data_IF_704494259925
#
_entry.id   IF_704494259925
#
_cell.length_a   1.000
_cell.length_b   1.000
_cell.length_c   1.000
_cell.angle_alpha   90.00
_cell.angle_beta   90.00
_cell.angle_gamma   90.00
#
_symmetry.space_group_name_H-M   'P 1'
#
loop_
_entity.id
_entity.type
_entity.pdbx_description
1 polymer ?
#
# COMPACT_ATOMS: atom_id res chain seq x y z
N UNK A 1 -22.21 17.17 -54.40
CA UNK A 1 -21.61 17.91 -55.31
C UNK A 1 -20.49 18.02 -55.50
N UNK A 2 -19.82 17.20 -56.36
CA UNK A 2 -18.45 17.44 -57.05
C UNK A 2 -17.32 17.22 -56.18
N UNK A 3 -16.13 16.38 -56.63
CA UNK A 3 -15.29 15.92 -57.37
C UNK A 3 -14.09 16.58 -57.60
N UNK A 4 -13.04 15.77 -57.45
CA UNK A 4 -11.92 15.60 -58.32
C UNK A 4 -10.91 16.55 -57.59
N UNK A 5 -9.45 16.61 -58.08
CA UNK A 5 -8.86 15.47 -58.82
C UNK A 5 -7.70 15.43 -58.21
N UNK A 6 -6.69 14.08 -58.61
CA UNK A 6 -5.61 14.33 -58.67
C UNK A 6 -4.54 14.33 -59.97
N UNK A 7 -3.34 14.83 -60.07
CA UNK A 7 -2.28 13.60 -60.59
C UNK A 7 -1.01 13.71 -60.60
N UNK A 8 -0.22 12.77 -59.77
CA UNK A 8 0.73 11.93 -60.56
C UNK A 8 1.75 12.32 -61.14
N UNK A 9 3.08 12.24 -60.85
CA UNK A 9 4.67 12.33 -61.62
C UNK A 9 5.06 11.82 -60.96
N UNK A 10 6.21 10.51 -61.11
CA UNK A 10 7.11 9.87 -61.53
C UNK A 10 8.37 10.44 -61.49
N UNK A 11 9.06 9.79 -61.19
CA UNK A 11 10.87 9.46 -62.23
C UNK A 11 11.88 9.93 -60.93
N UNK A 12 12.38 9.17 -60.67
CA UNK A 12 13.28 8.27 -61.10
C UNK A 12 14.92 8.73 -60.70
N UNK A 13 15.74 7.52 -60.22
CA UNK A 13 17.19 6.91 -60.43
C UNK A 13 18.21 6.90 -59.37
N UNK A 14 18.59 6.15 -58.79
CA UNK A 14 19.94 5.82 -58.98
C UNK A 14 21.08 6.49 -57.72
N UNK A 15 21.68 6.07 -57.38
CA UNK A 15 22.27 4.08 -57.20
C UNK A 15 23.36 4.49 -56.10
N UNK A 16 23.93 3.61 -55.47
CA UNK A 16 24.75 2.82 -54.82
C UNK A 16 25.89 3.86 -53.56
N UNK A 17 26.13 2.89 -53.35
CA UNK A 17 27.14 3.05 -51.78
C UNK A 17 26.83 2.00 -50.84
N UNK A 18 27.43 0.62 -50.90
CA UNK A 18 27.76 -0.34 -49.68
C UNK A 18 28.13 0.51 -48.90
N UNK A 19 27.83 -0.12 -47.56
CA UNK A 19 28.84 -0.27 -46.53
C UNK A 19 28.29 -0.95 -45.04
N UNK A 20 27.94 -1.89 -44.92
CA UNK A 20 27.62 -2.85 -44.12
C UNK A 20 28.59 -2.75 -42.85
N UNK A 21 28.03 -2.15 -41.92
CA UNK A 21 27.85 -2.70 -40.12
C UNK A 21 27.59 -3.22 -39.82
N UNK A 22 27.31 -4.75 -39.41
CA UNK A 22 26.68 -5.56 -38.32
C UNK A 22 26.71 -4.99 -37.08
N UNK A 23 25.20 -4.61 -36.96
CA UNK A 23 25.60 -3.75 -35.25
C UNK A 23 25.10 -4.99 -34.61
N UNK A 24 25.42 -6.18 -34.36
CA UNK A 24 25.16 -7.25 -33.31
C UNK A 24 24.95 -6.38 -32.02
N UNK A 25 23.62 -6.04 -31.74
CA UNK A 25 22.67 -6.18 -30.46
C UNK A 25 23.78 -6.65 -29.47
N UNK A 26 24.16 -6.07 -28.38
CA UNK A 26 25.00 -7.19 -27.59
C UNK A 26 23.70 -6.08 -26.58
N UNK A 27 23.30 -7.62 -26.01
CA UNK A 27 22.42 -7.55 -24.99
C UNK A 27 23.04 -6.39 -23.88
N UNK A 28 22.60 -5.64 -23.36
CA UNK A 28 22.64 -4.72 -22.29
C UNK A 28 22.31 -5.42 -21.36
N UNK A 29 23.67 -6.17 -20.48
CA UNK A 29 23.36 -6.98 -19.42
C UNK A 29 23.41 -5.44 -18.41
N UNK A 30 22.19 -5.25 -17.73
CA UNK A 30 22.01 -4.00 -16.97
C UNK A 30 22.75 -3.88 -16.13
N UNK A 31 23.59 -2.74 -15.90
CA UNK A 31 23.94 -2.20 -14.67
C UNK A 31 23.67 -3.14 -13.32
N UNK A 32 22.32 -3.63 -13.27
CA UNK A 32 21.97 -4.25 -11.78
C UNK A 32 22.14 -5.71 -12.06
N UNK A 33 22.73 -6.09 -12.80
CA UNK A 33 23.07 -7.81 -12.73
C UNK A 33 24.35 -7.80 -12.06
N UNK A 34 25.46 -6.79 -12.52
CA UNK A 34 26.70 -6.34 -11.80
C UNK A 34 26.66 -5.95 -10.39
N UNK A 35 25.87 -5.36 -9.82
CA UNK A 35 25.91 -4.97 -8.29
C UNK A 35 25.52 -6.08 -7.84
N UNK A 36 24.25 -7.14 -8.03
CA UNK A 36 23.78 -7.72 -7.02
C UNK A 36 24.87 -9.11 -6.91
N UNK A 37 25.74 -9.19 -7.84
CA UNK A 37 27.28 -10.41 -8.47
C UNK A 37 28.35 -9.98 -7.36
N UNK A 38 28.24 -8.58 -7.28
CA UNK A 38 29.41 -7.93 -6.50
C UNK A 38 29.50 -7.89 -4.81
N UNK A 39 28.01 -7.69 -4.22
CA UNK A 39 27.70 -7.59 -2.96
C UNK A 39 27.58 -9.70 -2.69
N UNK A 40 27.42 -10.46 -3.63
CA UNK A 40 27.61 -11.82 -2.56
C UNK A 40 29.03 -12.14 -2.73
N UNK A 41 29.93 -11.82 -3.74
CA UNK A 41 31.32 -12.40 -3.85
C UNK A 41 31.77 -11.89 -2.35
N UNK A 42 31.73 -10.80 -1.76
CA UNK A 42 32.68 -9.85 -0.60
C UNK A 42 32.14 -10.52 0.56
N UNK A 43 31.33 -11.22 0.55
CA UNK A 43 30.68 -11.78 2.37
C UNK A 43 30.76 -13.33 2.19
N UNK A 44 31.82 -13.91 1.54
CA UNK A 44 32.32 -15.09 2.52
C UNK A 44 32.90 -15.48 3.67
N UNK A 45 33.61 -14.51 4.60
CA UNK A 45 33.76 -14.99 5.85
C UNK A 45 32.98 -14.27 6.81
N UNK A 46 32.49 -13.35 6.32
CA UNK A 46 31.59 -11.93 7.46
C UNK A 46 30.12 -12.88 7.40
N UNK A 47 29.88 -14.25 6.44
CA UNK A 47 28.49 -13.49 5.50
C UNK A 47 27.63 -14.35 7.00
N UNK A 48 28.23 -15.45 8.14
CA UNK A 48 27.12 -16.63 9.15
C UNK A 48 26.00 -15.60 9.90
N UNK A 49 27.45 -14.60 10.53
CA UNK A 49 26.50 -13.96 11.53
C UNK A 49 25.86 -12.51 11.48
N UNK A 50 26.02 -12.10 9.81
CA UNK A 50 25.55 -11.04 9.20
C UNK A 50 24.19 -11.42 8.41
N UNK A 51 23.72 -12.69 7.58
CA UNK A 51 23.06 -13.65 7.10
C UNK A 51 21.78 -12.68 7.23
N UNK A 52 21.44 -13.13 8.53
CA UNK A 52 20.08 -12.58 8.66
C UNK A 52 19.42 -11.21 8.37
N UNK A 53 20.71 -10.45 8.81
CA UNK A 53 20.57 -8.99 8.60
C UNK A 53 20.97 -8.34 7.54
N UNK A 54 21.67 -8.44 6.44
CA UNK A 54 21.56 -8.40 4.99
C UNK A 54 20.53 -9.01 4.33
N UNK A 55 19.80 -10.36 5.02
CA UNK A 55 18.79 -10.83 4.17
C UNK A 55 17.83 -9.62 5.07
N UNK A 56 17.53 -8.66 5.82
CA UNK A 56 16.80 -8.31 5.79
C UNK A 56 16.49 -6.59 5.73
N UNK A 57 17.67 -6.15 4.90
CA UNK A 57 18.65 -4.76 4.49
C UNK A 57 18.56 -5.19 2.89
N UNK A 58 19.16 -6.08 2.21
CA UNK A 58 19.54 -6.15 0.97
C UNK A 58 18.92 -4.93 -0.14
N UNK A 59 17.66 -5.33 -0.04
CA UNK A 59 16.62 -4.62 -0.64
C UNK A 59 16.69 -2.84 -0.40
N UNK A 60 17.50 -2.60 0.35
CA UNK A 60 18.35 -0.99 0.69
C UNK A 60 18.61 -0.55 -0.35
N UNK A 61 19.40 -1.39 -1.34
CA UNK A 61 20.30 -0.72 -2.34
C UNK A 61 19.46 0.06 -3.12
N UNK A 62 19.81 0.94 -3.79
CA UNK A 62 19.24 1.80 -5.10
C UNK A 62 18.56 0.82 -6.10
N UNK A 63 17.49 0.89 -6.53
CA UNK A 63 17.15 0.28 -7.94
C UNK A 63 16.38 -1.66 -7.19
N UNK A 64 16.94 -2.10 -5.96
CA UNK A 64 16.18 -3.32 -5.94
C UNK A 64 15.40 -3.15 -4.78
N UNK A 65 13.90 -3.88 -5.41
CA UNK A 65 12.84 -3.97 -4.91
C UNK A 65 12.87 -4.75 -3.83
N UNK A 66 11.55 -4.49 -2.65
CA UNK A 66 11.55 -5.58 -1.68
C UNK A 66 11.09 -6.66 -2.02
N UNK A 67 11.59 -8.67 -1.38
CA UNK A 67 11.08 -9.83 -1.78
C UNK A 67 9.23 -8.84 -1.47
N UNK A 68 8.74 -9.61 -1.75
CA UNK A 68 7.14 -9.96 -1.19
C UNK A 68 7.06 -11.41 -1.45
N UNK A 69 6.00 -11.62 -0.30
CA UNK A 69 5.97 -13.04 -0.37
C UNK A 69 4.28 -13.03 -0.78
N UNK A 70 3.51 -13.91 -1.65
CA UNK A 70 2.06 -14.14 -1.37
C UNK A 70 1.69 -14.17 -0.36
N UNK A 71 0.05 -13.77 0.10
CA UNK A 71 -0.57 -13.80 1.42
C UNK A 71 0.15 -13.32 2.22
N UNK A 72 1.30 -12.70 2.32
CA UNK A 72 2.18 -12.23 3.02
C UNK A 72 1.09 -11.07 4.38
N UNK A 73 0.99 -10.94 5.35
CA UNK A 73 -0.21 -10.00 6.13
C UNK A 73 1.57 -9.29 7.27
N UNK A 74 0.52 -8.13 7.45
CA UNK A 74 1.90 -7.15 8.25
C UNK A 74 1.34 -7.43 10.04
N UNK A 75 -0.21 -7.87 10.10
CA UNK A 75 -1.20 -7.63 11.56
C UNK A 75 -0.87 -8.98 11.34
N UNK A 76 -0.36 -9.60 12.51
CA UNK A 76 -0.59 -11.74 12.86
C UNK A 76 -2.53 -11.26 13.24
N UNK A 77 -2.44 -12.55 12.13
CA UNK A 77 -4.03 -12.92 12.85
C UNK A 77 -5.26 -12.38 11.40
N UNK A 78 -4.43 -11.20 10.96
CA UNK A 78 -5.54 -10.63 9.56
C UNK A 78 -5.55 -11.88 8.79
N UNK A 79 -6.15 -12.16 7.80
CA UNK A 79 -6.74 -13.20 6.37
C UNK A 79 -6.41 -11.90 5.68
N UNK A 80 -5.35 -12.66 4.57
CA UNK A 80 -5.30 -12.11 3.11
C UNK A 80 -6.08 -12.18 2.15
N UNK A 81 -6.55 -10.92 1.81
CA UNK A 81 -7.84 -10.87 0.37
C UNK A 81 -7.38 -9.85 -0.05
N UNK A 82 -6.17 -10.04 -1.37
CA UNK A 82 -5.92 -8.19 -2.06
C UNK A 82 -6.88 -7.78 -2.26
N UNK A 83 -6.41 -6.25 -2.65
CA UNK A 83 -7.18 -5.35 -3.17
C UNK A 83 -7.12 -5.60 -4.89
N UNK A 84 -7.87 -4.62 -5.58
CA UNK A 84 -7.48 -4.62 -6.90
C UNK A 84 -6.01 -3.77 -7.16
N UNK A 85 -5.17 -4.02 -8.16
CA UNK A 85 -4.13 -3.17 -8.45
C UNK A 85 -4.56 -2.06 -8.60
N UNK A 86 -5.86 -1.69 -9.02
CA UNK A 86 -5.88 -0.29 -9.72
C UNK A 86 -6.28 0.28 -8.94
N UNK A 87 -6.59 0.00 -7.81
CA UNK A 87 -7.06 0.79 -6.23
C UNK A 87 -5.85 1.19 -5.16
N UNK A 88 -4.64 0.96 -5.21
CA UNK A 88 -3.27 1.45 -4.80
C UNK A 88 -2.31 1.33 -5.73
N UNK A 89 -1.21 1.55 -5.23
CA UNK A 89 0.19 1.31 -6.10
C UNK A 89 1.18 1.20 -5.12
N UNK A 90 2.67 0.48 -5.44
CA UNK A 90 3.47 -0.18 -5.10
C UNK A 90 4.47 0.66 -4.73
N UNK A 91 4.73 0.79 -3.27
CA UNK A 91 5.73 1.47 -2.73
C UNK A 91 6.55 0.91 -1.68
N UNK A 92 7.41 0.99 -1.07
CA UNK A 92 8.48 0.61 0.13
C UNK A 92 8.78 1.10 1.17
N UNK A 93 7.71 1.47 1.65
CA UNK A 93 7.20 2.34 2.61
C UNK A 93 7.91 1.45 4.20
N UNK A 94 8.87 2.59 5.40
CA UNK A 94 8.24 3.59 5.25
C UNK A 94 9.63 4.36 4.65
N UNK A 95 10.42 3.66 3.29
CA UNK A 95 11.54 4.45 2.74
C UNK A 95 11.37 5.24 1.98
N UNK A 96 10.11 5.03 0.86
CA UNK A 96 9.86 6.24 -0.19
C UNK A 96 8.73 7.10 0.59
N UNK A 97 7.87 6.29 1.62
CA UNK A 97 7.44 7.51 2.52
C UNK A 97 7.20 7.30 3.89
N UNK A 98 7.34 8.03 4.88
CA UNK A 98 7.69 8.19 6.45
C UNK A 98 5.86 7.92 6.45
N UNK A 99 5.60 6.67 7.17
CA UNK A 99 4.04 6.33 7.83
C UNK A 99 4.37 7.18 9.46
N UNK A 100 3.86 8.32 9.46
CA UNK A 100 2.95 8.97 10.62
C UNK A 100 2.17 9.32 10.83
N UNK A 101 0.98 8.47 10.53
CA UNK A 101 -0.48 8.24 10.95
C UNK A 101 -1.18 7.40 10.74
N UNK A 102 -2.30 6.99 11.37
CA UNK A 102 -3.25 5.75 11.19
C UNK A 102 -4.72 6.52 11.06
N UNK A 103 -5.40 6.47 9.36
CA UNK A 103 -6.69 6.84 9.63
C UNK A 103 -7.77 5.78 9.70
N UNK A 104 -9.11 5.92 10.39
CA UNK A 104 -10.04 5.41 10.90
C UNK A 104 -10.90 5.97 10.18
N UNK A 105 -11.71 4.59 9.55
CA UNK A 105 -12.81 4.74 8.46
C UNK A 105 -13.62 4.15 9.01
N UNK A 106 -15.29 4.40 8.53
CA UNK A 106 -16.61 3.03 8.78
C UNK A 106 -16.96 3.48 6.98
N UNK A 107 -17.14 2.22 6.75
CA UNK A 107 -17.20 2.37 5.47
C UNK A 107 -18.97 2.19 4.85
N UNK A 108 -19.69 2.85 5.92
CA UNK A 108 -21.49 2.71 5.71
C UNK A 108 -21.90 1.75 4.37
N UNK A 109 -21.44 0.29 4.88
CA UNK A 109 -22.16 -0.90 4.86
C UNK A 109 -21.53 -2.16 5.52
N UNK A 110 -22.14 -3.14 4.42
CA UNK A 110 -21.88 -4.49 5.35
C UNK A 110 -20.21 -4.91 4.66
N UNK A 111 -19.72 -5.97 6.05
CA UNK A 111 -18.24 -6.07 5.56
C UNK A 111 -18.21 -7.04 3.94
N UNK A 112 -19.24 -8.22 3.47
CA UNK A 112 -18.60 -8.48 2.20
C UNK A 112 -18.87 -7.67 1.14
N UNK A 113 -19.62 -6.76 1.38
CA UNK A 113 -20.00 -5.55 0.32
C UNK A 113 -18.70 -4.55 0.19
N UNK A 114 -18.04 -4.06 1.29
CA UNK A 114 -16.74 -3.47 1.35
C UNK A 114 -15.50 -4.61 0.68
N UNK A 115 -15.44 -5.47 0.99
CA UNK A 115 -13.84 -6.57 0.36
C UNK A 115 -14.09 -6.42 -1.04
N UNK A 116 -15.63 -6.54 -1.70
CA UNK A 116 -16.16 -6.50 -3.30
C UNK A 116 -15.94 -5.41 -4.00
N UNK A 117 -16.33 -4.23 -2.97
CA UNK A 117 -15.81 -3.17 -3.69
C UNK A 117 -14.75 -2.38 -3.50
N UNK A 118 -13.66 -2.68 -2.94
CA UNK A 118 -11.61 -2.93 -2.69
C UNK A 118 -11.61 -3.70 -3.86
N UNK A 119 -11.90 -4.78 -4.17
CA UNK A 119 -11.45 -5.84 -5.66
C UNK A 119 -11.81 -5.19 -6.88
N UNK A 120 -13.17 -4.15 -6.65
CA UNK A 120 -13.38 -3.54 -8.48
C UNK A 120 -12.33 -2.76 -9.12
N UNK A 121 -11.60 -2.99 -9.98
CA UNK A 121 -10.83 -1.98 -10.15
C UNK A 121 -11.30 -0.39 -10.52
N UNK A 122 -12.39 -0.77 -10.68
CA UNK A 122 -13.59 0.73 -11.94
C UNK A 122 -13.44 1.39 -9.88
N UNK A 123 -13.59 1.27 -8.65
CA UNK A 123 -13.84 1.88 -7.66
C UNK A 123 -12.30 3.00 -6.87
N UNK A 124 -11.40 2.77 -8.14
CA UNK A 124 -10.46 3.43 -7.47
C UNK A 124 -10.46 3.79 -6.03
N UNK A 125 -10.58 2.96 -5.28
CA UNK A 125 -9.78 3.08 -3.44
C UNK A 125 -9.59 1.59 -3.19
N UNK A 126 -9.10 1.75 -2.25
CA UNK A 126 -8.93 0.85 -1.08
C UNK A 126 -8.34 1.05 0.06
N UNK A 127 -8.16 0.31 1.14
CA UNK A 127 -7.61 0.34 2.41
C UNK A 127 -6.80 -1.01 2.50
N UNK A 128 -5.89 -0.45 3.91
CA UNK A 128 -5.04 -1.53 3.98
C UNK A 128 -5.48 -2.62 4.68
N UNK A 129 -6.38 -2.29 5.60
CA UNK A 129 -7.49 -3.06 6.88
C UNK A 129 -9.45 -3.09 6.54
N UNK A 130 -9.67 -3.84 6.93
CA UNK A 130 -11.06 -3.90 6.93
C UNK A 130 -11.53 -5.09 8.24
N UNK A 131 -12.10 -4.41 9.08
CA UNK A 131 -12.97 -4.68 10.69
C UNK A 131 -14.00 -4.91 9.94
N UNK A 132 -14.50 -6.69 10.59
CA UNK A 132 -15.90 -7.30 10.33
C UNK A 132 -16.32 -6.58 12.14
N UNK A 133 -17.65 -6.28 12.18
CA UNK A 133 -18.40 -5.79 13.11
C UNK A 133 -18.58 -6.75 14.11
N UNK A 134 -19.12 -8.70 13.36
CA UNK A 134 -19.54 -9.23 14.70
C UNK A 134 -18.36 -9.92 15.08
N UNK A 135 -17.28 -10.19 14.87
CA UNK A 135 -16.01 -10.45 16.05
C UNK A 135 -15.32 -10.36 15.73
N UNK A 136 -15.16 -9.00 15.26
CA UNK A 136 -13.62 -8.17 14.82
C UNK A 136 -12.62 -9.25 14.18
N UNK A 137 -12.92 -9.61 13.04
CA UNK A 137 -12.45 -10.17 12.39
C UNK A 137 -11.45 -9.36 11.16
N UNK A 138 -10.34 -9.17 11.28
CA UNK A 138 -9.20 -8.40 10.47
C UNK A 138 -8.87 -8.88 9.30
N UNK A 139 -9.22 -8.05 7.76
CA UNK A 139 -9.20 -8.69 6.71
C UNK A 139 -7.95 -7.59 6.07
N UNK A 140 -6.69 -7.82 5.81
CA UNK A 140 -5.71 -7.25 5.48
C UNK A 140 -5.93 -7.06 3.73
N UNK A 141 -5.94 -6.36 3.16
CA UNK A 141 -6.42 -6.08 1.35
C UNK A 141 -4.99 -5.30 0.83
N UNK A 142 -4.75 -4.50 1.13
CA UNK A 142 -2.84 -4.01 0.80
C UNK A 142 -2.20 -4.34 1.92
N UNK A 143 -0.80 -4.25 1.40
CA UNK A 143 0.20 -4.34 2.20
C UNK A 143 0.55 -2.85 2.86
N UNK A 144 1.23 -2.77 4.31
CA UNK A 144 1.59 -1.71 4.69
C UNK A 144 2.52 -0.62 4.28
N UNK A 145 3.56 -1.82 3.33
CA UNK A 145 4.38 -1.21 2.83
C UNK A 145 3.85 -0.28 1.45
N UNK A 146 2.94 -0.86 1.19
CA UNK A 146 2.11 -0.04 -0.24
C UNK A 146 1.34 0.91 0.26
N UNK A 147 1.60 1.68 -0.66
CA UNK A 147 0.02 2.87 -0.68
C UNK A 147 -1.48 2.89 -1.21
N UNK A 148 -2.12 2.25 -0.14
CA UNK A 148 -3.53 2.26 -0.72
C UNK A 148 -4.53 3.53 -0.39
N UNK A 149 -5.37 3.81 -1.76
CA UNK A 149 -6.20 5.20 -1.97
C UNK A 149 -7.32 5.16 -1.09
N UNK A 150 -7.31 5.56 0.16
CA UNK A 150 -8.26 5.54 1.19
C UNK A 150 -8.80 6.97 1.48
N UNK A 151 -7.67 7.70 1.81
CA UNK A 151 -7.82 9.44 2.62
C UNK A 151 -8.13 10.22 1.18
N UNK A 152 -8.55 9.83 -0.19
CA UNK A 152 -9.01 10.97 -0.56
C UNK A 152 -7.81 12.10 -1.50
N UNK A 153 -6.77 12.21 -0.48
CA UNK A 153 -6.30 12.95 -0.42
C UNK A 153 -4.63 12.12 -0.66
N UNK A 154 -3.61 12.88 -1.25
CA UNK A 154 -2.51 12.33 -2.02
C UNK A 154 -1.32 11.64 -0.39
N UNK A 155 -0.95 13.46 -0.36
CA UNK A 155 0.03 12.93 1.03
C UNK A 155 -0.76 12.12 2.16
N UNK A 156 -1.71 12.26 2.53
CA UNK A 156 -2.01 11.06 3.52
C UNK A 156 -2.28 9.58 3.09
N UNK A 157 -3.10 9.18 1.76
CA UNK A 157 -2.22 7.68 1.34
C UNK A 157 -1.06 7.36 1.17
N UNK A 158 0.03 8.36 1.11
CA UNK A 158 1.34 8.05 1.57
C UNK A 158 1.78 7.85 2.67
N UNK A 159 1.19 8.89 3.59
CA UNK A 159 1.74 8.41 5.02
C UNK A 159 0.96 8.21 5.63
N UNK A 160 -0.18 7.29 5.64
CA UNK A 160 -1.14 6.72 6.49
C UNK A 160 -1.31 5.04 6.33
N UNK A 161 -1.90 4.55 7.21
CA UNK A 161 -2.63 3.05 7.46
C UNK A 161 -3.64 3.09 7.51
N UNK A 162 -4.77 3.41 6.39
CA UNK A 162 -6.17 3.17 6.52
C UNK A 162 -6.84 1.93 6.90
N UNK A 163 -7.61 2.23 8.19
CA UNK A 163 -8.52 0.97 8.92
C UNK A 163 -9.79 1.55 8.11
N UNK A 164 -10.65 0.50 7.68
CA UNK A 164 -12.32 0.58 7.50
C UNK A 164 -12.54 -0.35 8.49
N UNK A 165 -13.85 -0.26 9.28
CA UNK A 165 -14.87 -0.46 9.59
C UNK A 165 -15.92 -0.66 9.18
N UNK A 166 -16.74 -2.42 9.38
CA UNK A 166 -18.24 -2.50 8.99
C UNK A 166 -18.72 -1.71 9.79
N UNK A 167 -20.22 -0.99 9.24
CA UNK A 167 -20.83 -0.40 9.90
C UNK A 167 -21.53 1.17 9.43
N UNK A 168 -22.20 1.80 9.91
CA UNK A 168 -22.56 3.21 9.81
C UNK A 168 -22.27 4.27 10.20
N UNK A 169 -22.37 5.59 10.10
CA UNK A 169 -21.46 6.47 11.20
C UNK A 169 -22.85 7.15 11.82
N UNK A 170 -24.28 6.74 11.50
CA UNK A 170 -25.19 7.07 11.89
C UNK A 170 -26.15 6.65 12.88
N UNK A 171 -25.46 5.20 12.67
CA UNK A 171 -25.96 3.93 13.61
C UNK A 171 -24.81 3.18 14.54
N UNK A 172 -24.81 3.73 15.80
CA UNK A 172 -23.91 3.62 16.81
C UNK A 172 -23.46 1.90 16.92
N UNK A 173 -25.12 1.56 17.03
CA UNK A 173 -25.10 -0.04 17.36
C UNK A 173 -24.56 -0.68 16.70
N UNK A 174 -23.58 -0.15 15.29
CA UNK A 174 -23.42 -1.17 14.23
C UNK A 174 -21.59 -1.31 14.84
N UNK A 175 -21.00 -0.19 15.60
CA UNK A 175 -19.53 -0.54 16.42
C UNK A 175 -19.99 -1.32 17.40
N UNK A 176 -19.60 -2.24 17.32
CA UNK A 176 -19.57 -3.24 18.48
C UNK A 176 -18.39 -2.99 18.97
N UNK A 177 -17.97 -3.80 20.46
CA UNK A 177 -17.13 -3.73 21.16
C UNK A 177 -16.07 -5.06 20.80
N UNK A 178 -16.45 -5.85 19.83
CA UNK A 178 -15.79 -6.70 18.98
C UNK A 178 -14.59 -6.12 17.39
N UNK A 179 -14.85 -5.01 17.43
CA UNK A 179 -14.44 -3.64 16.67
C UNK A 179 -13.61 -3.08 17.07
N UNK A 180 -13.99 -2.29 18.03
CA UNK A 180 -13.22 -1.51 19.07
C UNK A 180 -11.67 -2.67 19.88
N UNK A 181 -12.42 -3.23 19.85
CA UNK A 181 -11.27 -4.30 20.54
C UNK A 181 -10.30 -5.04 19.51
N UNK A 182 -10.78 -5.37 18.21
CA UNK A 182 -9.41 -5.53 17.42
C UNK A 182 -9.18 -4.59 16.37
N UNK A 183 -9.68 -3.37 16.07
CA UNK A 183 -9.17 -2.64 15.69
C UNK A 183 -8.03 -1.79 16.81
N UNK A 184 -8.20 -1.66 18.05
CA UNK A 184 -7.64 -0.92 18.74
C UNK A 184 -6.13 -1.83 18.55
N UNK A 185 -6.35 -2.87 18.67
CA UNK A 185 -5.07 -3.92 18.98
C UNK A 185 -4.57 -3.86 17.37
N UNK A 186 -4.94 -4.06 16.53
CA UNK A 186 -4.31 -3.52 15.03
C UNK A 186 -3.54 -2.25 14.88
N UNK A 187 -4.16 -0.98 15.60
CA UNK A 187 -3.79 0.07 15.46
C UNK A 187 -2.46 0.29 16.52
N UNK A 188 -2.52 0.00 17.63
CA UNK A 188 -1.10 -0.39 18.33
C UNK A 188 -0.28 -0.80 17.85
N UNK A 189 -0.30 -2.36 17.10
CA UNK A 189 0.59 -2.69 16.47
C UNK A 189 1.36 -2.06 15.31
N UNK A 190 0.27 -1.07 14.59
CA UNK A 190 0.57 -0.75 13.43
C UNK A 190 1.75 0.87 14.15
N UNK A 191 1.54 1.38 15.16
CA UNK A 191 1.68 2.38 15.67
C UNK A 191 3.40 1.81 16.28
N UNK A 192 3.40 0.65 16.77
CA UNK A 192 4.49 -0.10 17.85
C UNK A 192 5.74 -0.51 16.45
N UNK A 193 5.30 -0.81 14.99
CA UNK A 193 5.75 -0.91 13.19
C UNK A 193 6.33 0.31 12.93
N UNK A 194 6.32 1.28 13.29
CA UNK A 194 6.39 2.87 12.96
C UNK A 194 7.27 3.74 14.09
N UNK A 195 6.75 3.39 14.82
CA UNK A 195 7.14 4.18 16.23
C UNK A 195 6.44 5.74 16.47
N UNK A 196 4.92 5.44 16.03
CA UNK A 196 3.64 6.17 16.14
C UNK A 196 3.79 6.35 17.84
N UNK A 197 2.97 7.49 18.27
CA UNK A 197 2.54 8.07 19.39
C UNK A 197 1.32 7.45 19.29
N UNK A 198 0.89 6.64 20.55
CA UNK A 198 -0.56 6.40 20.55
C UNK A 198 -1.89 7.24 20.93
N UNK A 199 -1.71 8.46 20.49
CA UNK A 199 -2.53 9.74 20.63
C UNK A 199 -3.39 10.31 19.18
N UNK A 200 -3.88 11.67 19.47
CA UNK A 200 -5.25 11.89 18.37
C UNK A 200 -4.73 12.91 17.77
N UNK A 201 -3.21 12.82 17.54
CA UNK A 201 -2.37 14.02 16.52
C UNK A 201 -1.37 12.72 15.15
N UNK A 202 -1.60 11.17 15.76
CA UNK A 202 -0.75 10.07 14.82
C UNK A 202 -2.48 9.22 14.32
N UNK A 203 -3.47 8.98 15.31
CA UNK A 203 -4.71 8.37 15.15
C UNK A 203 -6.04 9.25 14.75
N UNK A 204 -5.86 9.41 13.29
CA UNK A 204 -7.31 10.20 13.17
C UNK A 204 -8.50 9.18 12.31
N UNK A 205 -9.70 10.22 12.38
CA UNK A 205 -10.83 10.09 11.50
C UNK A 205 -10.54 10.56 10.14
N UNK A 206 -11.21 9.94 9.25
CA UNK A 206 -11.49 10.38 7.95
C UNK A 206 -11.56 12.06 7.53
N UNK A 207 -12.88 12.80 8.53
CA UNK A 207 -13.08 13.63 8.25
C UNK A 207 -12.10 14.68 8.74
N UNK A 208 -11.10 14.30 9.54
CA UNK A 208 -9.66 15.02 10.06
C UNK A 208 -9.03 15.31 8.76
N UNK A 209 -9.45 14.34 7.61
CA UNK A 209 -8.50 14.79 6.35
C UNK A 209 -8.41 15.88 5.69
N UNK A 210 -7.41 16.45 5.69
CA UNK A 210 -7.76 18.13 4.80
C UNK A 210 -7.88 17.94 3.34
N UNK A 211 -9.18 18.53 2.91
CA UNK A 211 -10.06 18.98 1.47
C UNK A 211 -10.93 17.30 1.58
N UNK A 212 -11.25 16.67 2.58
CA UNK A 212 -12.07 15.81 2.28
C UNK A 212 -13.61 16.15 2.47
N UNK A 213 -14.53 16.14 1.86
CA UNK A 213 -15.89 15.73 2.15
C UNK A 213 -16.78 14.48 2.83
N UNK A 214 -15.63 13.77 3.37
CA UNK A 214 -16.33 12.62 4.57
C UNK A 214 -16.05 13.00 5.67
N UNK A 215 -17.38 12.10 6.33
CA UNK A 215 -17.89 12.62 7.70
C UNK A 215 -17.61 11.49 8.72
N UNK A 216 -16.76 10.62 7.93
CA UNK A 216 -16.36 8.95 9.07
C UNK A 216 -15.47 9.43 9.48
N UNK A 217 -15.08 8.57 11.08
CA UNK A 217 -16.17 7.36 11.26
C UNK A 217 -17.03 8.02 12.11
N UNK A 218 -17.03 9.33 12.06
CA UNK A 218 -18.96 9.86 12.31
C UNK A 218 -18.75 10.28 13.84
N UNK A 219 -19.78 10.93 14.35
CA UNK A 219 -19.74 11.89 15.35
C UNK A 219 -20.08 10.65 16.67
N UNK A 220 -20.25 9.29 16.14
CA UNK A 220 -20.76 8.28 17.32
C UNK A 220 -19.98 7.84 17.76
N UNK A 221 -18.31 7.36 16.84
CA UNK A 221 -17.09 6.87 16.90
C UNK A 221 -16.74 7.28 19.09
N UNK A 222 -16.55 6.73 19.75
CA UNK A 222 -16.23 6.97 20.84
C UNK A 222 -14.64 6.94 20.86
N UNK A 223 -13.92 7.98 20.77
CA UNK A 223 -12.63 8.00 20.53
C UNK A 223 -11.96 8.13 21.92
N UNK A 224 -12.80 8.39 22.98
CA UNK A 224 -12.08 8.38 24.36
C UNK A 224 -11.97 6.77 24.78
N UNK A 225 -12.73 6.11 24.29
CA UNK A 225 -13.00 4.44 24.89
C UNK A 225 -12.02 4.09 23.64
N UNK A 226 -11.79 4.35 22.36
CA UNK A 226 -10.69 3.76 21.41
C UNK A 226 -9.60 3.58 22.01
N UNK A 227 -8.75 5.24 22.33
CA UNK A 227 -7.55 5.85 22.69
C UNK A 227 -7.28 5.25 23.92
N UNK A 228 -8.38 4.97 25.06
CA UNK A 228 -7.65 3.65 26.05
C UNK A 228 -7.32 2.47 25.59
N UNK A 229 -8.17 1.68 24.91
CA UNK A 229 -8.12 0.42 23.90
C UNK A 229 -6.51 0.36 23.72
N UNK A 230 -6.51 1.52 22.81
CA UNK A 230 -5.08 1.59 22.20
C UNK A 230 -3.88 1.55 22.75
N UNK A 231 -3.98 2.66 24.23
CA UNK A 231 -2.76 2.79 24.91
C UNK A 231 -2.92 1.46 25.76
N UNK A 232 -3.97 0.81 26.03
CA UNK A 232 -3.79 -0.40 27.16
C UNK A 232 -3.15 -1.71 26.25
N UNK A 233 -3.38 -1.79 24.83
CA UNK A 233 -2.97 -2.94 24.14
C UNK A 233 -0.97 -2.76 24.58
N UNK A 234 -0.56 -3.62 25.42
CA UNK A 234 0.96 -4.32 25.55
C UNK A 234 1.69 -3.32 24.40
N UNK A 235 2.66 -2.90 24.53
CA UNK A 235 3.96 -2.58 23.52
C UNK A 235 4.45 -3.86 23.09
N UNK A 236 4.60 -3.92 21.95
CA UNK A 236 5.68 -5.64 21.11
C UNK A 236 6.85 -4.83 20.89
N UNK A 237 7.63 -5.22 22.32
CA UNK A 237 9.32 -4.98 21.77
C UNK A 237 9.73 -5.86 20.54
N UNK A 238 10.31 -5.34 19.34
CA UNK A 238 10.80 -5.88 18.32
C UNK A 238 11.84 -6.49 18.53
#
# INVERSE_FOLDING_TARGET
VNERNAPDHRRSRRADGTDGTDRTSRPSIGRRALLVGGVAAGLGALGYAARDEVARTWWRVPGVDRPRTEGEVDHPGADWLPASEANWRRADRPYDYTVDRVVIHVIQGPYPVALKVFQDPSHRAATHYVVRTSDGKVTQMVRELDVAYHAGNREYNERSVGIEHEGFVDRPETITDATYRASAALTAGICDRYGLPRDREHIIGHVEVPGTDHTDPGPHWDWDRYMRMVRDVPVRKA
#
